data_IF_592319902736
#
_entry.id   IF_592319902736
#
_cell.length_a   1.000
_cell.length_b   1.000
_cell.length_c   1.000
_cell.angle_alpha   90.00
_cell.angle_beta   90.00
_cell.angle_gamma   90.00
#
_symmetry.space_group_name_H-M   'P 1'
#
loop_
_entity.id
_entity.type
_entity.pdbx_description
1 polymer ?
#
# COMPACT_ATOMS: atom_id res chain seq x y z
N UNK A 1 -111.10 -33.34 0.05
CA UNK A 1 -110.75 -31.98 -0.10
C UNK A 1 -109.31 -32.74 0.25
N UNK A 2 -108.80 -32.48 -1.01
CA UNK A 2 -107.64 -31.30 -1.41
C UNK A 2 -106.31 -31.41 -0.75
N UNK A 3 -105.08 -30.73 -1.14
CA UNK A 3 -104.29 -31.49 -2.39
C UNK A 3 -102.90 -31.39 -2.53
N UNK A 4 -102.34 -31.52 -3.38
CA UNK A 4 -101.05 -31.47 -4.26
C UNK A 4 -99.56 -31.57 -3.52
N UNK A 5 -98.90 -31.66 -4.53
CA UNK A 5 -97.32 -31.83 -4.83
C UNK A 5 -96.52 -31.06 -4.66
N UNK A 6 -95.06 -30.94 -4.60
CA UNK A 6 -93.79 -29.85 -4.59
C UNK A 6 -93.21 -29.04 -5.83
N UNK A 7 -92.58 -28.16 -5.49
CA UNK A 7 -91.48 -28.23 -6.14
C UNK A 7 -90.29 -27.30 -5.20
N UNK A 8 -88.64 -27.96 -5.20
CA UNK A 8 -87.65 -27.28 -5.88
C UNK A 8 -87.15 -25.45 -5.81
N UNK A 9 -86.02 -25.25 -5.64
CA UNK A 9 -84.77 -25.95 -5.27
C UNK A 9 -83.82 -24.35 -5.29
N UNK A 10 -82.45 -24.57 -4.71
CA UNK A 10 -81.82 -23.56 -4.98
C UNK A 10 -81.61 -21.98 -4.25
N UNK A 11 -80.30 -20.95 -3.52
CA UNK A 11 -79.51 -20.82 -4.03
C UNK A 11 -78.33 -20.44 -2.71
N UNK A 12 -77.13 -20.70 -3.05
CA UNK A 12 -75.96 -20.12 -2.29
C UNK A 12 -75.86 -19.02 -2.04
N UNK A 13 -74.95 -18.68 -1.18
CA UNK A 13 -74.37 -17.68 -1.22
C UNK A 13 -72.29 -18.22 -0.71
N UNK A 14 -71.82 -17.47 -1.42
CA UNK A 14 -70.14 -17.52 -1.87
C UNK A 14 -69.71 -16.58 -1.00
N UNK A 15 -68.38 -17.05 -0.35
CA UNK A 15 -67.51 -15.94 0.04
C UNK A 15 -67.01 -15.35 1.31
N UNK A 16 -66.28 -16.19 2.40
CA UNK A 16 -64.60 -14.69 2.18
C UNK A 16 -64.18 -15.79 3.06
N UNK A 17 -62.75 -15.96 2.77
CA UNK A 17 -61.60 -15.64 3.25
C UNK A 17 -61.25 -15.47 4.51
N UNK A 18 -60.29 -16.28 5.08
CA UNK A 18 -58.97 -16.00 5.25
C UNK A 18 -58.24 -17.21 5.87
N UNK A 19 -57.51 -18.39 5.41
CA UNK A 19 -55.93 -18.76 5.08
C UNK A 19 -55.46 -18.16 5.42
N UNK A 20 -54.60 -18.04 6.51
CA UNK A 20 -53.08 -17.50 6.90
C UNK A 20 -52.23 -18.40 6.85
N UNK A 21 -51.06 -19.11 5.93
CA UNK A 21 -50.38 -19.92 6.13
C UNK A 21 -49.09 -19.91 7.29
N UNK A 22 -48.99 -21.32 7.97
CA UNK A 22 -47.98 -20.87 8.77
C UNK A 22 -46.37 -21.54 7.85
N UNK A 23 -45.75 -20.11 7.93
CA UNK A 23 -44.76 -20.23 6.90
C UNK A 23 -43.63 -20.23 8.48
N UNK A 24 -43.50 -20.65 9.26
CA UNK A 24 -42.41 -20.68 10.39
C UNK A 24 -41.47 -22.05 10.94
N UNK A 25 -41.11 -22.72 10.00
CA UNK A 25 -40.14 -23.44 9.94
C UNK A 25 -39.58 -24.20 8.70
N UNK A 26 -38.73 -22.58 8.45
CA UNK A 26 -37.23 -22.75 7.44
C UNK A 26 -36.40 -21.66 7.60
N UNK A 27 -35.89 -21.44 8.77
CA UNK A 27 -34.97 -20.59 8.68
C UNK A 27 -33.75 -20.92 9.92
N UNK A 28 -33.61 -22.32 10.08
CA UNK A 28 -32.74 -22.63 11.05
C UNK A 28 -31.99 -23.72 10.84
N UNK A 29 -31.68 -23.95 9.51
CA UNK A 29 -30.82 -25.31 8.54
C UNK A 29 -30.06 -24.11 7.43
N UNK A 30 -29.98 -23.14 7.86
CA UNK A 30 -28.39 -22.67 7.05
C UNK A 30 -27.50 -22.10 7.78
N UNK A 31 -27.06 -22.41 8.85
CA UNK A 31 -26.13 -22.34 9.52
C UNK A 31 -25.07 -22.93 10.07
N UNK A 32 -24.88 -24.12 9.29
CA UNK A 32 -24.30 -25.43 9.79
C UNK A 32 -23.13 -25.55 8.01
N UNK A 33 -22.91 -24.97 7.74
CA UNK A 33 -22.16 -25.48 6.41
C UNK A 33 -21.10 -23.94 6.05
N UNK A 34 -20.79 -23.06 7.15
CA UNK A 34 -19.67 -21.86 7.16
C UNK A 34 -18.27 -22.22 7.63
N UNK A 35 -17.55 -23.40 6.85
CA UNK A 35 -16.04 -23.30 7.19
C UNK A 35 -15.71 -22.33 6.13
N UNK A 36 -15.93 -21.27 6.76
CA UNK A 36 -14.94 -20.09 5.84
C UNK A 36 -13.95 -20.53 6.06
N UNK A 37 -13.53 -20.97 4.99
CA UNK A 37 -11.60 -21.35 4.94
C UNK A 37 -11.40 -19.69 5.24
N UNK A 38 -10.24 -19.14 5.95
CA UNK A 38 -9.78 -18.14 6.37
C UNK A 38 -9.43 -17.75 4.43
N UNK A 39 -9.93 -16.97 4.20
CA UNK A 39 -9.33 -15.87 3.16
C UNK A 39 -7.96 -15.82 3.00
N UNK A 40 -7.12 -16.50 3.38
CA UNK A 40 -5.53 -15.77 3.19
C UNK A 40 -5.96 -14.26 2.17
N UNK A 41 -6.36 -13.33 2.67
CA UNK A 41 -5.44 -12.17 2.02
C UNK A 41 -4.45 -11.94 1.11
N UNK A 42 -4.41 -13.17 0.09
CA UNK A 42 -2.76 -13.79 -0.53
C UNK A 42 -1.73 -12.05 0.13
N UNK A 43 -0.56 -12.38 0.28
CA UNK A 43 0.22 -11.55 0.58
C UNK A 43 1.00 -11.37 -0.60
N UNK A 44 1.06 -10.25 -1.29
CA UNK A 44 1.21 -9.96 -2.79
C UNK A 44 2.93 -10.24 -3.08
N UNK A 45 2.88 -11.35 -4.08
CA UNK A 45 3.70 -12.18 -4.57
C UNK A 45 4.78 -11.28 -5.18
N UNK A 46 6.33 -11.63 -5.64
CA UNK A 46 7.15 -11.24 -6.44
C UNK A 46 6.70 -11.64 -7.82
N UNK A 47 6.01 -12.35 -8.23
CA UNK A 47 5.72 -13.01 -9.53
C UNK A 47 4.89 -12.42 -10.03
N UNK A 48 3.76 -11.73 -8.73
CA UNK A 48 2.44 -11.16 -9.38
C UNK A 48 3.13 -9.63 -9.57
N UNK A 49 4.35 -9.20 -9.22
CA UNK A 49 4.19 -7.65 -9.18
C UNK A 49 5.21 -7.61 -10.69
N UNK A 50 5.94 -9.25 -10.55
CA UNK A 50 6.76 -8.90 -12.37
C UNK A 50 5.90 -9.17 -13.49
N UNK A 51 4.85 -9.94 -13.33
CA UNK A 51 3.88 -10.40 -14.30
C UNK A 51 3.00 -9.58 -14.86
N UNK A 52 2.42 -9.07 -13.81
CA UNK A 52 1.34 -7.30 -13.78
C UNK A 52 1.45 -6.81 -14.85
N UNK A 53 0.61 -7.23 -16.48
CA UNK A 53 0.75 -6.54 -17.03
C UNK A 53 0.48 -5.08 -17.31
N UNK A 54 -0.29 -4.37 -16.07
CA UNK A 54 -0.55 -3.34 -16.13
C UNK A 54 0.19 -2.19 -14.74
N UNK A 55 0.87 -3.32 -14.15
CA UNK A 55 2.12 -2.71 -13.24
C UNK A 55 2.62 -1.19 -13.68
N UNK A 56 2.45 -0.21 -12.83
CA UNK A 56 3.13 0.92 -13.10
C UNK A 56 3.49 1.52 -11.90
N UNK A 57 4.65 2.47 -11.72
CA UNK A 57 5.35 2.70 -10.41
C UNK A 57 4.09 3.19 -9.02
N UNK A 58 2.72 4.34 -9.91
CA UNK A 58 1.81 4.25 -8.72
C UNK A 58 1.06 3.18 -8.11
N UNK A 59 0.91 2.07 -8.79
CA UNK A 59 0.07 0.81 -8.74
C UNK A 59 1.22 -0.15 -8.01
N UNK A 60 2.39 -0.22 -8.29
CA UNK A 60 3.55 -0.50 -7.85
C UNK A 60 3.35 -0.52 -5.83
N UNK A 61 3.64 1.18 -5.98
CA UNK A 61 3.36 1.79 -4.34
C UNK A 61 2.18 1.65 -3.62
N UNK A 62 1.13 1.29 -4.40
CA UNK A 62 -0.36 1.10 -3.88
C UNK A 62 -0.32 -0.96 -2.63
N UNK A 63 0.72 -1.60 -3.58
CA UNK A 63 0.68 -2.33 -2.99
C UNK A 63 1.13 -2.35 -1.66
N UNK A 64 1.69 -1.42 -1.21
CA UNK A 64 2.58 -1.52 0.31
C UNK A 64 1.67 -0.18 1.76
N UNK A 65 0.61 -0.20 1.12
CA UNK A 65 0.40 1.02 1.86
C UNK A 65 0.15 0.42 3.59
N UNK A 66 -0.10 -0.96 3.37
CA UNK A 66 -0.45 -1.34 4.91
C UNK A 66 0.80 -1.97 5.13
N UNK A 67 1.61 -2.36 4.78
CA UNK A 67 3.12 -3.18 5.08
C UNK A 67 3.74 -1.63 6.01
N UNK A 68 4.21 -2.60 7.29
CA UNK A 68 4.36 -2.13 8.80
C UNK A 68 5.73 -1.61 8.25
N UNK A 69 6.65 -0.04 8.59
CA UNK A 69 7.85 0.15 9.41
C UNK A 69 8.68 -1.15 10.41
N UNK A 70 9.67 -1.46 9.84
CA UNK A 70 10.89 -2.71 10.68
C UNK A 70 11.95 -1.97 10.18
N UNK A 71 13.18 -1.54 10.96
CA UNK A 71 14.38 -1.07 10.89
C UNK A 71 15.26 -2.62 10.52
N UNK A 72 15.87 -2.82 9.56
CA UNK A 72 16.64 -4.33 9.60
C UNK A 72 18.07 -3.29 9.04
N UNK A 73 18.75 -4.33 9.52
CA UNK A 73 20.49 -4.41 9.18
C UNK A 73 20.66 -4.83 7.55
N UNK A 74 20.13 -5.85 7.48
CA UNK A 74 20.51 -6.55 5.55
C UNK A 74 19.07 -6.16 4.67
N UNK A 75 19.53 -5.90 3.98
CA UNK A 75 18.41 -5.80 2.45
C UNK A 75 17.68 -7.10 2.39
N UNK A 76 16.62 -7.36 2.87
CA UNK A 76 15.94 -8.47 2.98
C UNK A 76 15.47 -9.23 1.30
N UNK A 77 15.74 -10.74 0.61
CA UNK A 77 15.35 -11.47 -0.01
C UNK A 77 13.72 -10.64 -0.48
N UNK A 78 13.75 -10.75 -1.72
CA UNK A 78 11.64 -9.56 -2.04
C UNK A 78 10.76 -10.44 -1.52
N UNK A 79 10.56 -12.27 -1.73
CA UNK A 79 9.82 -12.61 -1.16
C UNK A 79 9.79 -12.77 0.41
N UNK A 80 10.78 -12.82 1.20
CA UNK A 80 10.67 -12.28 2.74
C UNK A 80 10.32 -11.05 3.14
N UNK A 81 10.54 -9.91 2.68
CA UNK A 81 9.90 -8.70 2.54
C UNK A 81 8.65 -8.69 2.49
N UNK A 82 7.68 -9.16 1.61
CA UNK A 82 6.51 -9.40 0.52
C UNK A 82 5.58 -9.92 1.65
N UNK A 83 6.58 -11.26 2.62
CA UNK A 83 5.72 -12.23 3.32
C UNK A 83 5.66 -11.99 4.45
N UNK A 84 6.74 -11.08 4.86
CA UNK A 84 6.48 -10.32 6.22
C UNK A 84 5.48 -9.13 6.51
N UNK A 85 4.89 -8.49 5.24
CA UNK A 85 4.53 -7.08 4.98
C UNK A 85 5.21 -6.40 5.96
N UNK A 86 6.20 -5.98 5.85
CA UNK A 86 7.34 -5.37 7.22
C UNK A 86 9.16 -5.29 6.46
N UNK A 87 9.60 -4.34 6.96
CA UNK A 87 10.85 -3.74 6.47
C UNK A 87 11.63 -2.14 6.39
N UNK A 88 12.11 -2.21 6.04
CA UNK A 88 12.79 -0.24 6.03
C UNK A 88 12.54 0.13 4.36
N UNK A 89 13.31 0.99 4.19
CA UNK A 89 13.27 2.18 3.26
C UNK A 89 14.19 1.23 1.54
N UNK A 90 15.82 0.74 2.84
CA UNK A 90 16.10 -0.17 1.65
C UNK A 90 15.83 -1.17 0.74
N UNK A 91 14.83 -2.25 2.00
CA UNK A 91 14.08 -3.06 1.37
C UNK A 91 13.43 -2.51 0.30
N UNK A 92 12.58 -1.69 0.27
CA UNK A 92 11.06 -1.10 -0.57
C UNK A 92 12.18 -0.87 -1.85
N UNK A 93 12.87 0.15 -1.58
CA UNK A 93 13.33 1.01 -2.56
C UNK A 93 13.96 -0.07 -4.04
N UNK A 94 15.13 -0.56 -3.08
CA UNK A 94 15.42 -2.07 -4.36
C UNK A 94 14.50 -2.97 -4.63
N UNK A 95 13.25 -3.52 -3.89
CA UNK A 95 12.46 -4.10 -4.80
C UNK A 95 12.11 -3.33 -5.35
N UNK A 96 11.26 -2.43 -5.35
CA UNK A 96 10.67 -0.97 -6.41
C UNK A 96 11.70 -1.04 -7.83
N UNK A 97 13.14 -0.66 -7.54
CA UNK A 97 14.00 -0.98 -8.58
C UNK A 97 13.82 -2.02 -9.61
N UNK A 98 14.22 -3.28 -8.45
CA UNK A 98 14.11 -4.30 -9.25
C UNK A 98 12.90 -4.93 -10.26
N UNK A 99 11.50 -4.43 -9.77
CA UNK A 99 10.80 -4.79 -10.19
C UNK A 99 10.27 -3.91 -11.79
N UNK A 100 10.12 -3.03 -10.82
CA UNK A 100 10.20 -1.84 -12.21
C UNK A 100 11.44 -1.63 -13.25
N UNK A 101 12.53 -2.37 -13.41
CA UNK A 101 13.47 -2.53 -13.91
C UNK A 101 13.09 -3.25 -15.17
N UNK A 102 12.98 -4.57 -14.57
CA UNK A 102 12.31 -5.77 -15.52
C UNK A 102 10.80 -5.24 -16.51
N UNK A 103 10.53 -4.38 -15.93
CA UNK A 103 8.98 -3.41 -16.64
C UNK A 103 9.44 -2.33 -17.77
N UNK A 104 10.36 -2.44 -17.89
CA UNK A 104 11.44 -1.00 -18.54
C UNK A 104 11.53 -0.14 -17.79
N UNK A 105 11.67 0.37 -16.83
CA UNK A 105 11.46 1.85 -16.37
C UNK A 105 12.86 2.18 -16.11
N UNK A 106 13.31 2.92 -16.22
CA UNK A 106 14.63 3.57 -15.92
C UNK A 106 14.57 3.97 -15.05
N UNK A 107 15.23 3.55 -13.52
CA UNK A 107 15.17 4.08 -11.88
C UNK A 107 16.68 4.25 -11.58
N UNK A 108 16.14 5.06 -10.42
CA UNK A 108 17.88 5.16 -9.55
C UNK A 108 17.57 4.74 -8.34
N UNK A 109 18.73 4.12 -7.68
CA UNK A 109 18.58 3.92 -6.34
C UNK A 109 19.55 4.89 -6.02
N UNK A 110 18.62 5.77 -4.51
CA UNK A 110 19.09 7.35 -4.03
C UNK A 110 19.50 6.98 -2.43
N UNK A 111 20.23 7.04 -1.71
CA UNK A 111 20.50 6.84 -0.05
C UNK A 111 20.96 8.57 0.05
N UNK A 112 19.88 8.83 1.15
CA UNK A 112 20.15 10.50 1.53
C UNK A 112 20.18 9.94 2.79
N UNK A 113 21.79 10.73 3.27
CA UNK A 113 22.01 10.70 4.90
C UNK A 113 21.06 12.37 5.35
N UNK A 114 20.49 11.97 6.61
CA UNK A 114 19.93 12.66 7.49
C UNK A 114 20.26 13.27 8.09
N UNK A 115 20.40 14.35 8.51
CA UNK A 115 21.44 15.24 9.61
C UNK A 115 20.79 14.76 11.20
N UNK A 116 21.33 14.43 12.12
CA UNK A 116 20.77 14.06 12.98
C UNK A 116 20.08 12.44 12.88
N UNK A 117 20.01 11.78 12.04
CA UNK A 117 19.13 10.72 11.81
C UNK A 117 19.60 9.75 10.74
N UNK A 118 18.98 8.41 10.90
CA UNK A 118 19.38 7.49 10.40
C UNK A 118 18.98 7.66 8.67
N UNK A 119 20.00 7.07 7.47
CA UNK A 119 19.81 7.31 6.49
C UNK A 119 18.52 7.00 5.66
N UNK A 120 18.14 7.37 4.76
CA UNK A 120 16.47 7.44 4.03
C UNK A 120 17.00 7.18 2.69
N UNK A 121 16.52 5.51 2.33
CA UNK A 121 16.20 5.19 0.66
C UNK A 121 15.27 5.87 -0.17
N UNK A 122 15.32 5.72 -1.34
CA UNK A 122 14.21 5.66 -2.40
C UNK A 122 14.51 5.36 -3.61
N UNK A 123 13.43 5.00 -4.54
CA UNK A 123 13.79 4.90 -6.05
C UNK A 123 13.37 5.41 -6.92
N UNK A 124 14.01 6.53 -7.36
CA UNK A 124 13.64 7.40 -8.75
C UNK A 124 13.43 6.66 -9.53
N UNK A 125 12.00 7.10 -10.29
CA UNK A 125 11.68 6.90 -11.70
C UNK A 125 11.99 7.93 -12.63
N UNK A 126 12.88 7.58 -13.88
CA UNK A 126 12.63 9.08 -14.73
C UNK A 126 11.73 9.27 -15.37
N UNK A 127 11.10 8.74 -15.75
CA UNK A 127 9.94 8.88 -17.07
C UNK A 127 8.95 9.34 -15.95
N UNK A 128 8.89 9.25 -14.78
CA UNK A 128 7.93 9.85 -14.37
C UNK A 128 7.82 11.30 -13.18
N UNK A 129 9.61 11.64 -12.93
CA UNK A 129 9.86 12.45 -12.76
C UNK A 129 9.67 12.22 -11.24
N UNK A 130 9.77 11.17 -10.70
CA UNK A 130 9.32 11.15 -9.20
C UNK A 130 10.12 10.30 -8.49
N UNK A 131 10.14 10.30 -7.59
CA UNK A 131 10.78 9.39 -6.19
C UNK A 131 9.59 8.38 -5.22
N UNK A 132 10.00 6.92 -5.32
CA UNK A 132 8.82 6.31 -4.40
C UNK A 132 9.64 6.13 -2.87
N UNK A 133 8.94 6.13 -1.83
CA UNK A 133 8.96 6.28 -0.83
C UNK A 133 8.35 5.80 0.40
N UNK A 134 8.98 4.95 0.64
CA UNK A 134 8.38 3.75 1.77
C UNK A 134 7.89 4.58 3.29
N UNK A 135 8.17 5.45 3.50
CA UNK A 135 8.06 6.10 4.84
C UNK A 135 6.63 6.93 4.78
N UNK A 136 6.14 7.32 3.35
CA UNK A 136 5.37 8.28 2.75
C UNK A 136 4.30 7.14 2.18
N UNK A 137 5.02 5.49 2.16
CA UNK A 137 3.73 4.78 0.84
C UNK A 137 2.30 4.84 1.24
N UNK A 138 1.82 5.19 2.44
CA UNK A 138 -0.05 5.37 2.55
C UNK A 138 -0.18 6.70 2.25
N UNK A 139 0.72 7.64 1.58
CA UNK A 139 0.06 9.27 1.78
C UNK A 139 -0.33 9.05 0.48
N UNK A 140 -1.59 9.86 0.52
CA UNK A 140 -2.18 9.59 -1.27
C UNK A 140 -1.29 10.33 -2.58
N UNK A 141 -0.30 10.85 -2.62
CA UNK A 141 0.90 11.24 -3.42
C UNK A 141 1.97 10.05 -3.25
N UNK A 142 1.98 8.55 -3.46
CA UNK A 142 2.81 7.56 -3.70
C UNK A 142 3.94 7.86 -4.27
N UNK A 143 3.95 8.81 -5.28
CA UNK A 143 4.72 9.29 -6.19
C UNK A 143 5.61 10.89 -6.18
N UNK A 144 6.29 11.28 -5.40
CA UNK A 144 6.32 12.73 -5.53
C UNK A 144 7.64 13.14 -6.32
N UNK A 145 6.84 13.88 -7.18
CA UNK A 145 7.54 14.45 -8.16
C UNK A 145 8.81 15.14 -7.81
N UNK A 146 10.22 14.87 -8.21
CA UNK A 146 11.28 15.80 -8.45
C UNK A 146 11.96 15.72 -9.64
N UNK A 147 12.99 16.90 -9.67
CA UNK A 147 14.12 16.73 -10.81
C UNK A 147 14.72 15.56 -10.61
N UNK A 148 15.67 16.01 -11.77
CA UNK A 148 16.74 14.11 -11.69
C UNK A 148 17.69 14.42 -11.01
N UNK A 149 18.29 15.75 -10.70
CA UNK A 149 19.62 16.10 -9.90
C UNK A 149 19.43 15.39 -8.64
N UNK A 150 20.50 14.83 -7.60
CA UNK A 150 20.50 13.80 -6.10
C UNK A 150 20.49 15.23 -5.30
N UNK A 151 20.43 16.43 -5.92
CA UNK A 151 20.75 17.49 -5.20
C UNK A 151 18.94 17.81 -4.69
N UNK A 152 18.35 17.71 -5.71
CA UNK A 152 16.76 18.11 -5.80
C UNK A 152 16.32 17.03 -5.33
N UNK A 153 16.91 16.11 -5.02
CA UNK A 153 15.92 14.68 -4.88
C UNK A 153 15.75 15.08 -3.46
N UNK A 154 17.52 14.38 -2.20
CA UNK A 154 17.49 14.95 -1.26
C UNK A 154 16.73 15.99 -0.49
N UNK A 155 16.94 17.08 -1.02
CA UNK A 155 16.31 18.13 -0.71
C UNK A 155 14.32 18.07 -0.39
N UNK A 156 13.91 17.66 -1.34
CA UNK A 156 12.46 17.34 -1.35
C UNK A 156 12.44 15.91 -0.48
N UNK A 157 13.06 15.54 -0.35
CA UNK A 157 12.98 13.95 0.26
C UNK A 157 12.96 14.24 2.11
N UNK A 158 14.37 15.35 2.39
CA UNK A 158 14.60 15.49 3.45
C UNK A 158 13.51 16.41 4.03
N UNK A 159 12.85 17.16 3.43
CA UNK A 159 11.66 18.28 3.38
C UNK A 159 10.15 17.27 3.53
N UNK A 160 10.44 16.45 2.90
CA UNK A 160 9.03 15.53 3.03
C UNK A 160 9.33 14.67 4.51
N UNK A 161 10.20 14.56 5.45
CA UNK A 161 10.49 13.78 6.59
C UNK A 161 10.90 15.26 7.53
N UNK A 162 10.73 16.15 7.10
CA UNK A 162 11.00 17.57 8.31
C UNK A 162 12.59 17.06 8.81
N UNK A 163 13.62 16.87 8.20
CA UNK A 163 14.84 16.97 8.14
C UNK A 163 16.09 17.60 7.31
N UNK A 164 17.02 17.75 7.80
CA UNK A 164 18.24 18.27 6.71
C UNK A 164 18.78 17.06 6.29
N UNK A 165 19.47 17.05 5.37
CA UNK A 165 20.71 16.04 4.79
C UNK A 165 21.72 16.79 4.08
N UNK A 166 23.24 15.55 4.65
CA UNK A 166 24.35 16.40 4.62
C UNK A 166 24.87 15.63 2.99
N UNK A 167 24.56 14.23 2.18
CA UNK A 167 24.68 13.88 1.38
C UNK A 167 23.74 13.15 1.17
N UNK A 168 24.01 12.90 -0.61
CA UNK A 168 22.86 12.29 -1.08
C UNK A 168 23.89 11.24 -1.87
N UNK A 169 24.06 9.96 -2.16
CA UNK A 169 24.23 9.12 -3.14
C UNK A 169 23.33 8.19 -4.02
N UNK A 170 23.82 8.14 -5.59
CA UNK A 170 23.24 6.82 -6.06
C UNK A 170 23.83 5.86 -5.79
N UNK A 171 23.50 4.61 -5.73
CA UNK A 171 23.92 3.55 -5.63
C UNK A 171 23.24 2.24 -6.24
N UNK A 172 23.53 1.19 -6.31
CA UNK A 172 23.15 0.22 -7.18
C UNK A 172 22.92 -1.02 -6.21
N UNK A 173 22.06 -2.03 -6.33
CA UNK A 173 21.89 -2.88 -5.06
C UNK A 173 22.22 -4.24 -5.94
N UNK A 174 21.84 -5.28 -5.99
CA UNK A 174 22.67 -6.90 -6.63
C UNK A 174 21.98 -8.20 -5.92
N UNK A 175 20.56 -8.59 -5.99
CA UNK A 175 19.78 -9.58 -5.24
C UNK A 175 20.86 -10.99 -5.04
N UNK A 176 21.42 -10.81 -6.26
CA UNK A 176 22.63 -12.49 -6.41
C UNK A 176 23.95 -12.22 -5.58
N UNK A 177 24.28 -10.77 -5.75
CA UNK A 177 25.62 -10.84 -5.00
C UNK A 177 25.83 -9.83 -3.38
N UNK A 178 23.94 -9.79 -2.94
CA UNK A 178 23.69 -9.16 -2.19
C UNK A 178 24.72 -7.99 -1.88
N UNK A 179 25.29 -7.25 -2.49
CA UNK A 179 26.19 -6.43 -2.58
C UNK A 179 25.56 -4.77 -2.93
N UNK A 180 25.90 -3.78 -2.31
CA UNK A 180 25.48 -2.49 -2.42
C UNK A 180 26.78 -1.49 -3.01
N UNK A 181 26.70 -1.13 -4.01
CA UNK A 181 27.75 -0.20 -4.55
C UNK A 181 27.30 1.27 -5.09
N UNK A 182 27.87 2.20 -4.55
CA UNK A 182 27.88 3.68 -4.37
C UNK A 182 28.38 4.19 -5.94
N UNK A 183 27.70 4.82 -6.73
CA UNK A 183 27.85 4.79 -7.56
C UNK A 183 28.49 6.78 -7.76
N UNK A 184 27.75 7.52 -7.26
CA UNK A 184 27.71 8.71 -7.66
C UNK A 184 27.24 9.45 -5.91
N UNK A 185 27.75 10.90 -6.03
CA UNK A 185 27.76 11.63 -4.07
C UNK A 185 27.81 12.90 -4.31
N UNK A 186 27.21 13.42 -3.68
CA UNK A 186 27.02 14.69 -4.11
C UNK A 186 26.99 15.31 -1.79
N UNK A 187 27.78 16.36 -1.53
CA UNK A 187 27.68 16.91 -0.70
C UNK A 187 27.10 18.07 -0.26
N UNK A 188 26.18 18.45 1.04
CA UNK A 188 25.97 19.70 0.99
C UNK A 188 26.80 20.71 1.49
N UNK A 189 28.08 21.27 0.33
CA UNK A 189 28.71 22.28 0.78
C UNK A 189 28.21 23.72 0.96
N UNK A 190 28.13 23.92 2.01
CA UNK A 190 28.05 25.78 1.79
C UNK A 190 26.56 26.21 1.73
N UNK A 191 25.63 25.67 2.48
CA UNK A 191 23.93 26.42 1.81
C UNK A 191 23.46 26.74 3.18
N UNK A 192 23.09 27.85 3.79
CA UNK A 192 21.94 28.46 4.93
C UNK A 192 21.25 27.34 5.32
N UNK A 193 21.01 27.20 6.61
CA UNK A 193 19.71 26.22 6.94
C UNK A 193 18.10 27.04 6.40
N UNK A 194 17.49 25.85 5.97
CA UNK A 194 16.45 26.25 5.30
C UNK A 194 15.56 26.91 6.80
N UNK A 195 15.22 28.14 6.45
CA UNK A 195 14.29 28.69 7.46
C UNK A 195 13.29 27.20 8.71
N UNK A 196 13.92 26.61 9.41
CA UNK A 196 12.91 26.20 9.90
C UNK A 196 12.12 26.69 10.88
N UNK A 197 10.61 26.56 11.04
CA UNK A 197 9.94 27.26 12.12
C UNK A 197 10.68 27.32 13.53
N UNK A 198 10.35 28.72 14.16
CA UNK A 198 11.22 28.79 15.44
C UNK A 198 11.25 28.03 16.36
N UNK A 199 12.01 27.49 16.66
CA UNK A 199 12.31 26.67 18.02
C UNK A 199 11.66 27.19 19.10
N UNK A 200 10.61 27.27 19.43
CA UNK A 200 10.12 27.27 20.63
C UNK A 200 11.14 26.66 22.15
N UNK A 201 11.96 27.06 21.76
CA UNK A 201 13.04 27.00 23.20
C UNK A 201 12.03 27.13 24.74
N UNK A 202 11.62 25.53 25.04
CA UNK A 202 11.67 25.64 26.76
C UNK A 202 12.35 24.14 27.11
N UNK A 203 13.25 24.80 27.54
CA UNK A 203 14.01 23.86 28.34
C UNK A 203 15.72 24.59 28.10
N UNK A 204 15.60 26.00 29.36
CA UNK A 204 16.86 26.54 30.38
C UNK A 204 16.39 25.44 31.36
N UNK A 205 16.86 24.63 31.60
CA UNK A 205 16.94 24.24 33.03
C UNK A 205 18.48 23.87 33.50
N UNK A 206 19.24 24.81 34.06
CA UNK A 206 20.26 24.57 35.07
C UNK A 206 21.59 23.54 34.18
#
# INVERSE_FOLDING_TARGET
MSSDRPPAQIVSPTSSISSRPARAALWLLLLASGVAAPADLDAVTLRELAENPGLNPKKFASHFGDFAYEFNGPIQPPNTFLARERGDCDDYAVLADHVLKKRGYVTRLIHIRLAGRVAHAVCYVNENKAYLDYNNRSVFFTLTRSGAELREIAAKVAASLEANWTTASEFSYSYATRRKTMIATVSLTGGEPVPGTPRSSAFDVD
#
